data_IF_025054955088
#
_entry.id   IF_025054955088
#
_cell.length_a   1.000
_cell.length_b   1.000
_cell.length_c   1.000
_cell.angle_alpha   90.00
_cell.angle_beta   90.00
_cell.angle_gamma   90.00
#
_symmetry.space_group_name_H-M   'P 1'
#
loop_
_entity.id
_entity.type
_entity.pdbx_description
1 polymer ?
#
# COMPACT_ATOMS: atom_id res chain seq x y z
N UNK A 1 4.16 24.26 -2.44
CA UNK A 1 4.60 24.24 -0.66
C UNK A 1 3.79 22.58 -0.08
N UNK A 2 3.94 21.37 -0.56
CA UNK A 2 3.49 20.45 -0.49
C UNK A 2 4.02 18.79 -0.18
N UNK A 3 5.38 19.48 -0.56
CA UNK A 3 6.16 18.51 -0.53
C UNK A 3 6.73 17.44 0.52
N UNK A 4 7.19 18.07 1.50
CA UNK A 4 7.28 17.67 3.17
C UNK A 4 6.10 17.20 3.50
N UNK A 5 4.66 17.01 3.70
CA UNK A 5 3.68 16.29 4.59
C UNK A 5 3.81 15.06 4.01
N UNK A 6 4.25 14.36 2.97
CA UNK A 6 4.56 12.87 2.15
C UNK A 6 5.35 12.50 2.52
N UNK A 7 6.29 13.49 2.71
CA UNK A 7 8.28 12.52 3.41
C UNK A 7 7.82 12.21 4.42
N UNK A 8 7.24 13.13 5.28
CA UNK A 8 6.96 13.30 7.06
C UNK A 8 6.36 11.44 6.70
N UNK A 9 4.90 11.42 6.30
CA UNK A 9 3.85 10.76 6.37
C UNK A 9 4.60 8.98 6.06
N UNK A 10 5.31 9.34 5.14
CA UNK A 10 5.86 8.19 4.77
C UNK A 10 7.80 7.14 5.79
N UNK A 11 7.73 8.40 6.59
CA UNK A 11 8.67 8.02 7.32
C UNK A 11 7.76 7.38 8.19
N UNK A 12 6.87 8.12 8.99
CA UNK A 12 6.28 7.57 10.42
C UNK A 12 5.62 5.54 9.63
N UNK A 13 5.47 5.69 8.45
CA UNK A 13 4.57 4.19 7.58
C UNK A 13 5.98 3.57 7.40
N UNK A 14 6.91 3.56 7.44
CA UNK A 14 8.37 2.99 6.66
C UNK A 14 8.99 2.38 8.40
N UNK A 15 8.40 3.19 9.09
CA UNK A 15 9.20 3.07 10.49
C UNK A 15 7.99 2.25 10.94
N UNK A 16 6.85 1.91 10.73
CA UNK A 16 5.31 0.81 11.48
C UNK A 16 6.18 -0.60 10.53
N UNK A 17 6.31 -0.31 9.22
CA UNK A 17 7.20 -2.01 8.30
C UNK A 17 7.95 -1.94 9.24
N UNK A 18 8.96 -1.41 9.43
CA UNK A 18 10.19 -1.91 10.31
C UNK A 18 10.12 -2.96 11.46
N UNK A 19 8.59 -2.09 12.13
CA UNK A 19 8.61 -2.69 13.50
C UNK A 19 7.84 -3.99 13.18
N UNK A 20 6.84 -4.24 12.37
CA UNK A 20 6.57 -5.26 11.66
C UNK A 20 7.13 -6.45 11.52
N UNK A 21 8.27 -5.78 10.74
CA UNK A 21 9.35 -6.64 9.99
C UNK A 21 9.91 -7.46 11.54
N UNK A 22 10.38 -6.55 12.64
CA UNK A 22 10.74 -7.20 13.58
C UNK A 22 9.81 -8.19 14.36
N UNK A 23 8.44 -7.77 14.29
CA UNK A 23 6.98 -8.64 14.84
C UNK A 23 7.10 -9.92 14.29
N UNK A 24 8.05 -9.77 13.21
CA UNK A 24 7.31 -11.41 11.74
C UNK A 24 8.68 -12.19 12.40
N UNK A 25 9.51 -12.00 12.33
CA UNK A 25 10.83 -12.22 13.09
C UNK A 25 10.83 -13.09 14.21
N UNK A 26 10.39 -12.12 15.10
CA UNK A 26 9.80 -13.07 16.44
C UNK A 26 8.66 -14.36 16.22
N UNK A 27 7.65 -14.06 15.34
CA UNK A 27 6.64 -14.93 14.71
C UNK A 27 7.52 -16.08 13.61
N UNK A 28 8.93 -16.43 13.38
CA UNK A 28 9.50 -17.41 12.72
C UNK A 28 9.27 -17.05 11.09
N UNK A 29 9.17 -16.04 11.16
CA UNK A 29 9.45 -15.64 9.49
C UNK A 29 10.72 -15.53 8.95
N UNK A 30 11.25 -16.25 7.70
CA UNK A 30 12.33 -16.43 7.14
C UNK A 30 13.04 -15.47 6.39
N UNK A 31 12.13 -14.12 5.98
CA UNK A 31 12.73 -12.99 5.49
C UNK A 31 11.62 -11.72 5.83
N UNK A 32 12.09 -11.54 7.25
CA UNK A 32 11.16 -9.99 7.71
C UNK A 32 11.26 -9.08 6.99
N UNK A 33 12.42 -8.37 6.49
CA UNK A 33 13.44 -7.62 5.57
C UNK A 33 12.64 -7.58 4.31
N UNK A 34 11.62 -8.29 3.94
CA UNK A 34 11.57 -8.05 2.27
C UNK A 34 10.08 -7.78 2.89
N UNK A 35 9.66 -7.69 3.78
CA UNK A 35 7.88 -7.04 4.00
C UNK A 35 7.61 -5.67 3.74
N UNK A 36 8.53 -4.68 3.63
CA UNK A 36 8.56 -3.20 3.10
C UNK A 36 8.05 -3.56 1.87
N UNK A 37 8.89 -4.54 0.55
CA UNK A 37 8.66 -4.42 -0.81
C UNK A 37 7.44 -5.11 -0.66
N UNK A 38 6.54 -6.38 0.09
CA UNK A 38 5.93 -7.28 -0.30
C UNK A 38 4.45 -5.66 -0.25
N UNK A 39 4.53 -5.13 0.86
CA UNK A 39 3.63 -3.86 1.09
C UNK A 39 3.56 -3.37 -0.31
N UNK A 40 4.63 -2.51 -0.57
CA UNK A 40 4.85 -1.68 -1.50
C UNK A 40 4.14 -2.38 -2.97
N UNK A 41 4.60 -3.72 -3.14
CA UNK A 41 3.58 -4.11 -4.60
C UNK A 41 2.56 -4.93 -3.88
N UNK A 42 1.95 -5.01 -2.94
CA UNK A 42 0.36 -4.64 -2.70
C UNK A 42 -0.16 -3.53 -3.47
N UNK A 43 0.01 -2.64 -2.54
CA UNK A 43 -0.23 -0.84 -2.77
C UNK A 43 -0.54 -0.69 -4.52
N UNK A 44 0.74 -0.79 -5.33
CA UNK A 44 0.59 -0.94 -6.40
C UNK A 44 -0.68 -2.15 -7.21
N UNK A 45 -0.32 -3.67 -6.88
CA UNK A 45 -1.16 -4.23 -7.89
C UNK A 45 -2.49 -4.13 -7.27
N UNK A 46 -3.17 -3.99 -6.57
CA UNK A 46 -4.80 -3.15 -5.76
C UNK A 46 -5.11 -1.79 -6.34
N UNK A 47 -4.15 -0.88 -7.11
CA UNK A 47 -3.65 0.85 -7.49
C UNK A 47 -3.68 -0.05 -9.22
N UNK A 48 -3.60 -1.05 -9.43
CA UNK A 48 -3.42 -2.15 -10.70
C UNK A 48 -2.12 -0.96 -11.97
N UNK A 49 -1.26 -0.13 -10.87
CA UNK A 49 -0.03 0.90 -11.41
C UNK A 49 0.78 -0.63 -12.01
N UNK A 50 1.23 -0.49 -13.28
CA UNK A 50 2.70 -1.05 -14.15
C UNK A 50 3.74 -0.56 -13.74
N UNK A 51 4.45 -1.53 -13.39
CA UNK A 51 6.06 -1.55 -12.68
C UNK A 51 6.98 -0.04 -14.11
N UNK A 52 7.72 0.58 -13.07
CA UNK A 52 8.54 1.56 -14.11
C UNK A 52 7.73 3.38 -14.39
N UNK A 53 6.49 3.37 -13.44
CA UNK A 53 5.48 4.46 -13.73
C UNK A 53 6.18 5.52 -12.57
N UNK A 54 7.34 5.16 -11.66
CA UNK A 54 7.49 6.06 -11.11
C UNK A 54 8.19 7.43 -11.40
N UNK A 55 7.15 8.39 -11.03
CA UNK A 55 7.87 9.82 -11.43
C UNK A 55 6.84 10.41 -12.16
N UNK A 56 5.30 9.85 -12.26
CA UNK A 56 4.51 9.96 -13.67
C UNK A 56 3.00 10.14 -12.92
N UNK A 57 3.11 10.09 -11.61
CA UNK A 57 1.29 9.98 -11.05
C UNK A 57 0.89 11.76 -10.61
N UNK A 58 -0.07 11.90 -11.00
CA UNK A 58 -0.84 13.02 -10.92
C UNK A 58 -0.92 13.26 -8.97
N UNK A 59 -1.43 14.32 -8.81
CA UNK A 59 -1.60 14.84 -7.16
C UNK A 59 -2.88 14.04 -6.64
N UNK A 60 -4.10 13.32 -7.38
CA UNK A 60 -4.69 12.41 -6.84
C UNK A 60 -4.44 11.17 -6.76
N UNK A 61 -3.53 10.32 -7.64
CA UNK A 61 -2.74 9.31 -7.80
C UNK A 61 -2.31 9.10 -6.62
N UNK A 62 -1.19 10.29 -6.29
CA UNK A 62 -0.28 10.45 -5.19
C UNK A 62 -1.21 10.08 -3.92
N UNK A 63 -2.23 11.08 -3.76
CA UNK A 63 -2.82 11.22 -2.60
C UNK A 63 -3.56 9.55 -2.11
N UNK A 64 -4.50 8.94 -3.21
CA UNK A 64 -4.61 7.42 -2.84
C UNK A 64 -3.42 6.84 -2.47
N UNK A 65 -2.33 6.82 -3.03
CA UNK A 65 -1.05 6.03 -2.89
C UNK A 65 -0.90 6.59 -1.52
N UNK A 66 -0.92 7.64 -0.67
CA UNK A 66 -0.85 7.99 0.27
C UNK A 66 -1.37 6.97 1.34
N UNK A 67 -2.92 7.52 1.10
CA UNK A 67 -4.20 6.75 1.93
C UNK A 67 -3.92 5.81 2.23
N UNK A 68 -3.43 4.62 0.93
CA UNK A 68 -3.23 3.28 1.68
C UNK A 68 -2.17 2.99 1.98
N UNK A 69 -0.81 3.68 1.96
CA UNK A 69 -0.25 3.35 2.94
C UNK A 69 -0.44 3.76 4.72
N UNK A 70 -0.94 4.56 4.71
CA UNK A 70 -1.49 5.10 5.90
C UNK A 70 -2.25 4.08 6.71
N UNK A 71 -3.42 3.50 5.52
CA UNK A 71 -4.25 2.46 6.38
C UNK A 71 -3.60 1.20 6.29
N UNK A 72 -2.92 0.85 5.66
CA UNK A 72 -1.70 -0.09 6.22
C UNK A 72 -1.08 -0.03 7.63
N UNK A 73 -0.54 1.54 7.96
CA UNK A 73 -0.16 1.58 9.13
C UNK A 73 -0.50 1.52 9.98
N UNK A 74 -1.60 1.66 10.06
CA UNK A 74 -2.58 1.75 11.25
C UNK A 74 -3.17 0.71 11.52
N UNK A 75 -3.21 -0.01 10.41
CA UNK A 75 -3.91 -1.68 10.38
C UNK A 75 -2.97 -2.44 11.13
N UNK A 76 -1.59 -2.35 10.50
CA UNK A 76 -0.22 -3.26 11.82
C UNK A 76 -0.40 -2.94 12.84
N UNK A 77 -0.60 -1.53 13.05
CA UNK A 77 -0.08 -1.48 14.45
C UNK A 77 -1.48 -1.83 15.40
N UNK A 78 -2.81 -2.00 15.18
CA UNK A 78 -3.83 -2.19 15.47
C UNK A 78 -3.85 -3.51 15.98
N UNK A 79 -3.53 -4.58 14.82
CA UNK A 79 -3.49 -5.62 14.50
C UNK A 79 -2.08 -6.42 15.50
N UNK A 80 -1.28 -5.97 15.51
CA UNK A 80 0.18 -6.28 16.60
C UNK A 80 -0.12 -6.28 17.82
N UNK A 81 -0.87 -5.00 18.65
CA UNK A 81 -1.69 -4.66 19.42
C UNK A 81 -2.42 -6.04 19.95
N UNK A 82 -2.97 -6.74 18.87
CA UNK A 82 -3.99 -7.68 19.36
C UNK A 82 -3.04 -8.93 19.44
N UNK A 83 -1.84 -8.97 18.97
CA UNK A 83 -1.13 -10.02 18.81
C UNK A 83 -1.49 -11.17 17.60
N UNK A 84 -1.64 -10.39 16.80
CA UNK A 84 -2.27 -11.33 15.25
C UNK A 84 -0.87 -11.87 14.47
N UNK A 85 -0.87 -13.13 14.26
CA UNK A 85 0.24 -13.36 13.51
C UNK A 85 0.48 -12.98 12.03
N UNK A 86 1.24 -12.60 12.18
CA UNK A 86 1.71 -11.20 10.87
C UNK A 86 1.35 -11.80 9.08
N UNK A 87 1.51 -13.10 8.84
CA UNK A 87 0.60 -13.38 8.06
C UNK A 87 -0.62 -13.34 7.77
N UNK A 88 -1.49 -13.08 8.73
CA UNK A 88 -2.78 -12.76 9.06
C UNK A 88 -2.96 -11.14 8.99
N UNK A 89 -2.54 -10.29 9.35
CA UNK A 89 -2.12 -8.99 9.29
C UNK A 89 -2.20 -8.73 7.68
N UNK A 90 -1.43 -9.41 7.08
CA UNK A 90 -1.31 -9.23 5.73
C UNK A 90 -2.76 -9.21 4.62
N UNK A 91 -3.38 -10.24 5.42
CA UNK A 91 -4.54 -10.93 4.62
C UNK A 91 -5.62 -9.63 5.11
N UNK A 92 -6.05 -9.34 6.04
CA UNK A 92 -6.55 -8.59 6.52
C UNK A 92 -6.30 -7.20 5.81
N UNK A 93 -5.02 -6.22 6.01
CA UNK A 93 -5.08 -5.61 5.19
C UNK A 93 -4.99 -5.47 3.64
N UNK A 94 -4.68 -6.81 3.03
CA UNK A 94 -5.11 -6.72 2.02
C UNK A 94 -6.44 -6.31 1.50
N UNK A 95 -7.02 -7.29 2.10
CA UNK A 95 -8.77 -6.95 2.24
C UNK A 95 -9.55 -5.51 2.63
N UNK A 96 -9.12 -5.15 3.30
CA UNK A 96 -9.65 -3.59 3.71
C UNK A 96 -9.15 -2.67 2.62
N UNK A 97 -7.87 -2.70 2.15
CA UNK A 97 -7.21 -2.17 0.58
C UNK A 97 -8.18 -2.25 -0.26
N UNK A 98 -8.71 -3.41 -1.11
CA UNK A 98 -9.51 -4.02 -1.70
C UNK A 98 -11.07 -3.09 -1.38
N UNK A 99 -11.14 -3.76 -0.61
CA UNK A 99 -12.69 -2.90 -0.19
C UNK A 99 -12.36 -1.26 -0.05
N UNK A 100 -11.36 -0.43 0.22
CA UNK A 100 -11.51 1.19 -0.31
C UNK A 100 -11.83 1.23 -1.54
N UNK A 101 -10.20 0.38 -2.22
CA UNK A 101 -10.72 0.79 -3.50
C UNK A 101 -11.86 0.21 -4.45
N UNK A 102 -12.29 -0.69 -4.18
CA UNK A 102 -14.05 -0.99 -4.80
C UNK A 102 -14.50 0.20 -4.50
N UNK A 103 -14.33 0.90 -3.04
CA UNK A 103 -15.75 2.12 -2.93
C UNK A 103 -15.42 3.33 -3.55
N UNK A 104 -13.93 3.96 -4.05
CA UNK A 104 -13.54 4.99 -5.33
C UNK A 104 -13.66 4.44 -6.39
N UNK A 105 -14.58 4.88 -6.74
CA UNK A 105 -14.01 4.87 -8.67
C UNK A 105 -12.94 5.27 -9.42
N UNK A 106 -11.94 4.37 -8.80
CA UNK A 106 -10.34 4.11 -9.18
C UNK A 106 -10.61 4.35 -11.05
N UNK A 107 -11.30 3.71 -11.53
CA UNK A 107 -11.23 4.10 -13.27
C UNK A 107 -11.46 5.17 -13.62
N UNK A 108 -12.09 6.26 -12.83
CA UNK A 108 -12.23 7.60 -13.32
C UNK A 108 -11.09 8.31 -13.25
N UNK A 109 -9.94 7.77 -11.96
CA UNK A 109 -9.06 9.00 -11.38
C UNK A 109 -7.94 8.03 -12.59
N UNK A 110 -7.98 7.09 -13.01
CA UNK A 110 -6.89 6.79 -14.17
C UNK A 110 -7.31 7.00 -15.57
N UNK A 111 -8.48 7.22 -15.35
CA UNK A 111 -8.90 7.68 -17.47
C UNK A 111 -8.54 8.87 -17.98
N UNK A 112 -7.61 9.40 -17.42
CA UNK A 112 -7.45 10.61 -17.72
C UNK A 112 -6.53 10.69 -18.88
N UNK A 113 -5.36 9.36 -18.91
CA UNK A 113 -4.54 9.31 -20.22
C UNK A 113 -4.78 7.70 -20.62
N UNK A 114 -5.09 7.95 -21.88
CA UNK A 114 -5.78 6.51 -22.44
C UNK A 114 -4.76 6.01 -23.20
N UNK A 115 -3.61 6.46 -23.28
CA UNK A 115 -2.76 6.26 -23.87
C UNK A 115 -0.97 5.66 -23.22
N UNK A 116 -1.16 5.63 -21.80
CA UNK A 116 -0.29 5.51 -20.85
C UNK A 116 -1.21 3.85 -20.40
N UNK A 117 -2.21 3.55 -20.17
CA UNK A 117 -2.48 2.50 -19.17
C UNK A 117 -3.92 2.05 -20.03
N UNK A 118 -2.93 0.55 -21.03
CA UNK A 118 -3.37 -0.07 -21.47
C UNK A 118 -4.69 -1.18 -20.74
N UNK A 119 -5.10 -0.84 -19.59
CA UNK A 119 -6.09 -1.26 -19.25
C UNK A 119 -7.06 -2.33 -20.49
N UNK A 120 -6.74 -3.48 -20.27
CA UNK A 120 -7.50 -4.59 -21.00
C UNK A 120 -8.71 -5.31 -19.99
N UNK A 121 -10.00 -4.63 -20.35
CA UNK A 121 -11.22 -5.30 -19.36
C UNK A 121 -11.35 -6.94 -20.27
N UNK A 122 -11.10 -7.78 -19.71
CA UNK A 122 -11.50 -9.08 -20.04
C UNK A 122 -13.05 -9.15 -19.91
N UNK A 123 -13.69 -9.15 -21.47
CA UNK A 123 -14.88 -9.64 -21.69
C UNK A 123 -15.72 -10.69 -21.20
#
# INVERSE_FOLDING_TARGET
MQRNNSILVRNDETDVIKLLSFYAKNQGSRSPEKLYIVYTKLVYKILDIKSGLRGHFNASQLSIIGTLEIMIAQTVIELMKENIHYKVIYQIVKQKLNSFVGLISVKEIYSVDKELYNIKLAS
#
